data_IF_634106270884
#
_entry.id   IF_634106270884
#
_cell.length_a   1.000
_cell.length_b   1.000
_cell.length_c   1.000
_cell.angle_alpha   90.00
_cell.angle_beta   90.00
_cell.angle_gamma   90.00
#
_symmetry.space_group_name_H-M   'P 1'
#
loop_
_entity.id
_entity.type
_entity.pdbx_description
1 polymer ?
#
# COMPACT_ATOMS: atom_id res chain seq x y z
N UNK A 1 -16.69 5.54 24.14
CA UNK A 1 -15.32 4.90 24.53
C UNK A 1 -14.85 4.82 23.42
N UNK A 2 -13.31 5.29 23.03
CA UNK A 2 -12.00 5.34 22.71
C UNK A 2 -12.01 3.80 21.98
N UNK A 3 -11.33 3.51 20.95
CA UNK A 3 -11.14 2.44 20.25
C UNK A 3 -9.54 2.52 19.41
N UNK A 4 -8.53 1.22 19.65
CA UNK A 4 -7.13 1.06 18.76
C UNK A 4 -8.18 1.07 17.78
N UNK A 5 -6.99 1.34 16.64
CA UNK A 5 -7.08 1.62 15.04
C UNK A 5 -5.86 0.03 14.34
N UNK A 6 -6.35 -0.54 13.27
CA UNK A 6 -5.44 -1.60 12.54
C UNK A 6 -6.24 -0.94 11.24
N UNK A 7 -5.03 -0.62 10.48
CA UNK A 7 -5.16 -0.53 9.49
C UNK A 7 -4.20 -1.36 8.17
N UNK A 8 -4.56 -1.00 7.22
CA UNK A 8 -4.44 -2.24 5.87
C UNK A 8 -4.51 -1.15 4.57
N UNK A 9 -3.26 -0.61 3.63
CA UNK A 9 -3.33 0.22 2.57
C UNK A 9 -3.18 -1.01 1.52
N UNK A 10 -3.63 -1.02 0.89
CA UNK A 10 -3.95 -1.86 -0.41
C UNK A 10 -3.71 -1.25 -2.02
N UNK A 11 -3.09 -1.83 -2.77
CA UNK A 11 -3.51 -1.36 -4.25
C UNK A 11 -4.39 -1.91 -5.18
N UNK A 12 -4.79 -3.10 -4.66
CA UNK A 12 -5.62 -4.46 -5.06
C UNK A 12 -7.00 -4.17 -4.79
N UNK A 13 -7.88 -3.36 -4.22
CA UNK A 13 -8.85 -3.01 -3.78
C UNK A 13 -9.22 -3.13 -2.95
N UNK A 14 -10.00 -2.22 -1.38
CA UNK A 14 -10.72 -2.16 -0.32
C UNK A 14 -12.30 -2.52 -0.77
N UNK A 15 -12.63 -2.99 -2.15
CA UNK A 15 -14.21 -3.49 -2.19
C UNK A 15 -14.20 -4.47 -0.84
N UNK A 16 -15.76 -4.65 -0.92
CA UNK A 16 -16.78 -3.63 -1.28
C UNK A 16 -17.28 -2.48 -0.31
N UNK A 17 -17.43 -1.23 -1.29
CA UNK A 17 -17.09 -0.28 -0.35
C UNK A 17 -18.79 -0.08 0.14
N UNK A 18 -18.85 1.39 0.97
CA UNK A 18 -19.77 1.71 1.82
C UNK A 18 -20.15 0.82 2.79
N UNK A 19 -21.74 -0.05 2.95
CA UNK A 19 -22.34 -0.30 3.82
C UNK A 19 -21.57 -1.56 3.93
N UNK A 20 -21.65 -2.46 2.81
CA UNK A 20 -21.04 -3.91 2.86
C UNK A 20 -19.43 -4.27 3.73
N UNK A 21 -19.66 -5.14 4.51
CA UNK A 21 -18.42 -5.39 4.97
C UNK A 21 -17.79 -6.88 4.36
N UNK A 22 -16.65 -6.66 4.05
CA UNK A 22 -16.18 -7.47 3.87
C UNK A 22 -16.15 -9.16 4.56
N UNK A 23 -15.78 -10.40 4.17
CA UNK A 23 -15.72 -11.75 4.87
C UNK A 23 -14.19 -11.74 5.15
N UNK A 24 -13.80 -10.81 5.00
CA UNK A 24 -12.22 -11.23 6.08
C UNK A 24 -12.27 -10.20 7.21
N UNK A 25 -13.25 -9.55 7.39
CA UNK A 25 -13.64 -8.76 9.29
C UNK A 25 -14.38 -9.81 9.87
N UNK A 26 -15.09 -11.14 9.14
CA UNK A 26 -15.55 -12.65 9.95
C UNK A 26 -14.17 -13.36 10.07
N UNK A 27 -13.81 -13.53 9.13
CA UNK A 27 -12.35 -14.33 9.42
C UNK A 27 -11.62 -14.29 9.88
N UNK A 28 -10.19 -13.68 9.43
CA UNK A 28 -9.02 -13.73 9.68
C UNK A 28 -8.97 -12.45 10.84
N UNK A 29 -10.32 -11.36 10.67
CA UNK A 29 -9.46 -10.32 11.72
C UNK A 29 -10.99 -10.00 12.88
N UNK A 30 -11.67 -11.27 12.65
CA UNK A 30 -12.83 -11.33 13.73
C UNK A 30 -12.53 -10.83 15.02
N UNK A 31 -11.34 -11.62 15.72
CA UNK A 31 -10.71 -11.22 17.08
C UNK A 31 -10.31 -9.86 17.31
N UNK A 32 -9.95 -8.84 16.22
CA UNK A 32 -10.14 -8.00 16.36
C UNK A 32 -11.31 -6.88 16.44
N UNK A 33 -12.02 -7.24 15.48
CA UNK A 33 -13.50 -6.75 15.82
C UNK A 33 -14.51 -6.85 16.93
N UNK A 34 -13.84 -8.12 17.61
CA UNK A 34 -14.62 -8.69 18.79
C UNK A 34 -13.90 -7.96 19.99
N UNK A 35 -12.59 -7.32 19.82
CA UNK A 35 -11.94 -6.10 20.66
C UNK A 35 -12.17 -4.88 20.62
N UNK A 36 -13.40 -4.56 19.78
CA UNK A 36 -13.65 -3.37 19.34
C UNK A 36 -12.64 -2.46 18.43
N UNK A 37 -11.65 -2.76 17.92
CA UNK A 37 -11.12 -2.39 17.30
C UNK A 37 -11.41 -1.39 15.75
N UNK A 38 -11.38 -0.19 15.44
CA UNK A 38 -11.80 0.19 14.20
C UNK A 38 -10.58 -0.11 13.07
N UNK A 39 -11.38 -0.97 12.26
CA UNK A 39 -10.33 -1.49 11.21
C UNK A 39 -10.85 -0.80 9.80
N UNK A 40 -9.22 -0.27 9.08
CA UNK A 40 -8.62 0.26 8.08
C UNK A 40 -8.90 -0.56 6.91
N UNK A 41 -9.02 -0.05 5.97
CA UNK A 41 -8.32 -0.68 4.63
C UNK A 41 -8.12 0.70 3.71
N UNK A 42 -7.50 0.88 3.42
CA UNK A 42 -7.02 2.16 2.45
C UNK A 42 -6.97 1.54 0.85
N UNK A 43 -7.49 2.22 -0.40
CA UNK A 43 -6.61 2.60 -1.27
C UNK A 43 -5.78 3.33 -1.91
N UNK A 44 -4.63 2.88 -2.16
CA UNK A 44 -3.54 3.37 -1.69
C UNK A 44 -4.01 4.73 -2.99
N UNK A 45 -2.81 5.92 -3.13
CA UNK A 45 -2.74 7.02 -3.90
C UNK A 45 -2.68 6.39 -5.63
N UNK A 46 -3.70 6.98 -6.25
CA UNK A 46 -4.17 6.65 -7.52
C UNK A 46 -4.70 4.70 -7.70
N UNK A 47 -4.99 4.68 -6.67
CA UNK A 47 -6.00 2.91 -7.04
C UNK A 47 -7.11 2.91 -6.52
N UNK A 48 -8.08 2.39 -7.18
CA UNK A 48 -9.41 2.60 -7.29
C UNK A 48 -10.31 3.45 -7.11
N UNK A 49 -10.92 3.96 -5.57
CA UNK A 49 -11.48 5.04 -4.86
C UNK A 49 -10.58 5.96 -4.66
N UNK A 50 -8.78 5.98 -4.81
CA UNK A 50 -8.54 7.36 -3.84
C UNK A 50 -8.01 7.80 -5.06
N UNK A 51 -7.57 9.00 -4.99
CA UNK A 51 -7.61 9.63 -6.21
C UNK A 51 -5.86 10.25 -6.28
N UNK A 52 -5.30 11.04 -7.53
CA UNK A 52 -3.84 11.15 -7.18
C UNK A 52 -3.64 10.28 -8.13
N UNK A 53 -2.16 10.13 -8.30
CA UNK A 53 -1.06 9.55 -9.41
C UNK A 53 -0.64 7.89 -8.65
N UNK A 54 -0.98 6.74 -9.32
CA UNK A 54 -0.08 5.84 -8.74
C UNK A 54 1.04 5.29 -8.99
N UNK A 55 2.17 5.26 -8.32
CA UNK A 55 3.27 4.67 -8.75
C UNK A 55 3.85 3.64 -8.02
N UNK A 56 4.35 2.32 -8.43
CA UNK A 56 4.80 0.96 -8.10
C UNK A 56 5.82 1.27 -7.23
N UNK A 57 5.59 1.02 -5.60
CA UNK A 57 6.77 0.50 -5.18
C UNK A 57 7.34 1.98 -4.79
N UNK A 58 6.40 3.39 -4.76
CA UNK A 58 7.12 4.45 -4.38
C UNK A 58 8.18 4.39 -3.93
N UNK A 59 9.40 4.78 -3.74
CA UNK A 59 10.48 5.00 -2.93
C UNK A 59 10.40 5.81 -2.03
N UNK A 60 11.23 5.72 -0.93
CA UNK A 60 10.99 6.85 0.41
C UNK A 60 11.49 7.98 -0.28
N UNK A 61 11.19 8.79 -0.10
CA UNK A 61 11.96 10.62 -0.77
C UNK A 61 12.93 10.55 -0.05
N UNK A 62 14.23 10.74 -0.15
CA UNK A 62 15.37 10.64 0.21
C UNK A 62 15.85 12.42 1.05
N UNK A 63 15.41 13.54 -0.23
CA UNK A 63 14.91 15.02 0.23
C UNK A 63 14.14 15.46 1.34
N UNK A 64 13.39 14.90 2.21
CA UNK A 64 12.13 14.85 2.60
C UNK A 64 12.32 15.94 3.91
N UNK A 65 12.29 17.58 3.14
CA UNK A 65 12.13 18.69 3.76
C UNK A 65 11.10 19.24 4.55
N UNK A 66 10.49 18.28 5.93
CA UNK A 66 9.19 19.10 6.62
C UNK A 66 8.19 18.49 5.71
N UNK A 67 7.01 18.12 6.62
CA UNK A 67 5.41 17.58 6.14
C UNK A 67 4.87 18.75 5.28
N UNK A 68 5.51 19.52 4.55
CA UNK A 68 5.08 20.73 4.00
C UNK A 68 5.21 20.74 2.44
N UNK A 69 5.97 20.56 2.23
CA UNK A 69 6.28 20.36 0.37
C UNK A 69 5.47 19.09 -0.25
N UNK A 70 4.75 19.64 -0.83
CA UNK A 70 3.80 18.77 -1.92
C UNK A 70 3.84 18.59 -2.36
N UNK A 71 5.37 18.56 -3.22
CA UNK A 71 6.52 17.76 -3.94
C UNK A 71 6.88 16.70 -3.42
N UNK A 72 7.07 15.96 -2.25
CA UNK A 72 7.68 15.05 -1.59
C UNK A 72 6.89 14.10 -1.34
N UNK A 73 5.57 13.58 -2.25
CA UNK A 73 5.25 12.19 -1.60
C UNK A 73 5.25 11.38 -1.80
N UNK A 74 5.61 10.42 -0.93
CA UNK A 74 5.45 9.43 -0.71
C UNK A 74 5.00 8.40 0.38
N UNK A 75 4.87 7.06 -0.19
CA UNK A 75 3.97 6.27 0.83
C UNK A 75 3.89 6.66 2.35
N UNK A 76 5.25 7.02 3.27
CA UNK A 76 5.45 6.95 4.70
C UNK A 76 4.51 8.98 4.73
N UNK A 77 5.36 9.73 3.55
CA UNK A 77 4.00 10.87 4.06
C UNK A 77 2.32 10.73 3.81
N UNK A 78 1.87 9.86 3.25
CA UNK A 78 0.49 9.60 2.31
C UNK A 78 -0.02 8.48 4.24
N UNK A 79 0.60 8.06 4.35
CA UNK A 79 0.54 7.02 5.91
C UNK A 79 0.40 7.94 7.41
N UNK A 80 1.27 9.13 7.70
CA UNK A 80 0.96 10.11 8.13
C UNK A 80 -0.53 10.74 7.70
N UNK A 81 -0.52 11.30 7.11
CA UNK A 81 -1.74 12.25 6.54
C UNK A 81 -2.60 11.30 6.93
N UNK A 82 -2.82 10.16 6.72
CA UNK A 82 -4.09 8.90 6.83
C UNK A 82 -4.31 8.88 8.59
N UNK A 83 -2.93 8.56 9.16
CA UNK A 83 -3.01 8.79 10.68
C UNK A 83 -3.62 9.45 11.15
N UNK A 84 -3.04 10.78 11.02
CA UNK A 84 -3.38 12.33 11.55
C UNK A 84 -5.34 12.25 10.97
N UNK A 85 -5.45 12.17 9.84
CA UNK A 85 -7.06 12.18 9.75
C UNK A 85 -8.13 11.16 10.88
N UNK A 86 -7.37 9.83 10.69
CA UNK A 86 -7.95 8.89 11.34
C UNK A 86 -8.34 9.40 13.12
N UNK A 87 -7.02 9.97 13.51
CA UNK A 87 -7.28 10.19 14.84
C UNK A 87 -8.54 11.02 15.29
N UNK A 88 -8.67 12.12 14.49
CA UNK A 88 -9.23 13.17 14.37
C UNK A 88 -10.69 12.66 13.63
N UNK A 89 -10.87 11.73 12.71
CA UNK A 89 -12.62 12.09 12.53
C UNK A 89 -13.04 10.59 12.74
N UNK A 90 -12.31 9.71 13.76
CA UNK A 90 -12.76 8.76 14.43
C UNK A 90 -13.24 8.52 15.59
N UNK A 91 -13.69 7.23 16.66
CA UNK A 91 -13.82 7.18 18.01
C UNK A 91 -12.43 6.29 18.12
N UNK A 92 -10.97 7.05 17.72
CA UNK A 92 -9.52 6.74 17.64
C UNK A 92 -8.76 7.13 19.24
N UNK A 93 -8.15 5.69 19.83
CA UNK A 93 -7.54 6.39 21.34
C UNK A 93 -6.03 6.13 20.57
N UNK A 94 -5.93 6.99 19.84
CA UNK A 94 -4.48 7.62 19.05
C UNK A 94 -3.38 6.25 19.37
N UNK A 95 -4.55 5.09 19.00
CA UNK A 95 -2.62 3.82 19.39
C UNK A 95 -3.48 3.03 17.74
N UNK A 96 -2.82 3.00 16.91
CA UNK A 96 -2.92 2.98 15.46
C UNK A 96 -1.67 1.74 15.25
N UNK A 97 -1.95 0.50 14.68
CA UNK A 97 -0.93 -0.56 13.59
C UNK A 97 -1.28 -0.85 12.46
N UNK A 98 -0.44 -1.02 11.88
CA UNK A 98 -0.49 -1.34 10.33
C UNK A 98 -0.06 -2.82 10.53
N UNK A 99 -0.35 -3.19 9.01
CA UNK A 99 0.15 -4.68 8.94
C UNK A 99 -0.60 -4.91 7.21
N UNK A 100 0.11 -5.66 6.52
CA UNK A 100 0.23 -6.20 5.03
C UNK A 100 0.94 -7.31 4.70
N UNK A 101 0.46 -8.30 3.88
CA UNK A 101 1.51 -9.34 3.52
C UNK A 101 1.91 -8.76 1.93
N UNK A 102 3.15 -8.90 1.50
CA UNK A 102 3.42 -9.66 -0.07
C UNK A 102 3.63 -7.55 -0.74
N UNK A 103 2.65 -7.19 -1.64
CA UNK A 103 2.63 -5.98 -1.63
C UNK A 103 2.26 -5.38 -0.99
N UNK A 104 0.91 -5.19 0.16
CA UNK A 104 0.69 -4.84 0.97
C UNK A 104 1.67 -4.83 2.52
N UNK A 105 2.46 -5.36 2.59
CA UNK A 105 3.85 -5.75 3.44
C UNK A 105 4.28 -4.93 3.51
N UNK A 106 5.04 -4.34 1.53
CA UNK A 106 5.66 -3.09 1.67
C UNK A 106 5.24 -2.19 1.73
N UNK A 107 3.59 -1.81 1.56
CA UNK A 107 2.98 -0.78 2.74
C UNK A 107 3.11 -0.65 4.32
N UNK A 108 3.05 -1.97 4.69
CA UNK A 108 3.66 -1.37 6.16
C UNK A 108 4.43 -1.50 6.54
N UNK A 109 5.97 -1.41 5.83
CA UNK A 109 7.65 -1.09 5.90
C UNK A 109 7.31 0.14 5.63
N UNK A 110 6.67 1.16 4.81
CA UNK A 110 6.99 2.46 4.79
C UNK A 110 6.19 3.07 5.09
N UNK A 111 5.53 2.41 6.08
CA UNK A 111 4.32 2.97 7.06
C UNK A 111 5.24 3.43 8.31
N UNK A 112 6.55 1.89 8.69
CA UNK A 112 7.61 2.44 9.78
C UNK A 112 8.35 3.73 9.99
N UNK A 113 8.25 4.13 8.76
CA UNK A 113 8.70 5.33 8.22
C UNK A 113 8.19 7.03 7.91
N UNK A 114 6.93 6.90 8.67
CA UNK A 114 6.03 7.74 8.65
C UNK A 114 6.44 9.09 10.16
N UNK A 115 7.04 7.98 11.00
CA UNK A 115 7.40 8.48 12.16
C UNK A 115 6.02 9.32 13.41
N UNK A 116 4.72 8.99 12.43
CA UNK A 116 3.60 9.63 13.75
C UNK A 116 3.36 8.85 14.99
N UNK A 117 2.97 9.73 15.43
CA UNK A 117 3.45 9.66 17.19
C UNK A 117 2.37 8.54 17.69
N UNK A 118 1.36 8.13 17.17
CA UNK A 118 0.02 7.44 17.34
C UNK A 118 0.40 5.92 16.32
N UNK A 119 1.55 5.97 15.62
CA UNK A 119 1.24 4.57 15.37
C UNK A 119 2.49 3.63 16.63
N UNK A 120 1.91 2.80 16.69
CA UNK A 120 2.22 2.02 17.97
C UNK A 120 3.65 0.74 17.50
N UNK A 121 2.22 0.48 16.40
CA UNK A 121 2.84 -0.99 15.76
C UNK A 121 3.04 -1.20 14.72
N UNK A 122 3.78 -1.92 13.84
CA UNK A 122 3.91 -2.20 12.42
C UNK A 122 4.47 -4.12 11.94
N UNK A 123 3.41 -4.58 11.24
CA UNK A 123 3.49 -5.91 11.07
C UNK A 123 3.95 -6.03 9.25
N UNK A 124 4.81 -5.93 8.53
CA UNK A 124 5.42 -5.92 7.74
C UNK A 124 5.19 -8.03 7.42
N UNK A 125 4.70 -8.42 6.49
CA UNK A 125 4.37 -9.99 6.45
C UNK A 125 5.15 -10.22 5.26
N UNK A 126 6.46 -11.56 4.89
CA UNK A 126 6.77 -10.89 3.64
C UNK A 126 6.61 -9.92 2.44
N UNK A 127 7.22 -8.25 2.81
CA UNK A 127 7.12 -7.94 2.13
C UNK A 127 8.13 -7.64 0.58
N UNK A 128 7.44 -6.92 0.11
CA UNK A 128 8.23 -6.93 -1.14
C UNK A 128 9.54 -5.77 -0.95
N UNK A 129 10.77 -5.86 -0.80
CA UNK A 129 11.83 -5.24 0.01
C UNK A 129 13.03 -4.25 -1.70
N UNK A 130 13.21 -5.92 -2.12
CA UNK A 130 14.43 -5.56 -2.99
C UNK A 130 13.96 -6.50 -4.31
N UNK A 131 13.49 -5.68 -5.54
CA UNK A 131 13.02 -6.15 -6.86
C UNK A 131 14.22 -6.74 -7.59
N UNK A 132 15.18 -6.86 -7.28
CA UNK A 132 16.74 -7.24 -7.81
C UNK A 132 17.46 -8.21 -7.36
N UNK A 133 17.17 -8.21 -6.08
CA UNK A 133 17.79 -9.46 -4.93
C UNK A 133 17.19 -10.43 -4.45
N UNK A 134 16.19 -11.03 -4.95
CA UNK A 134 15.49 -12.45 -4.55
C UNK A 134 14.42 -11.73 -4.29
N UNK A 135 13.29 -10.97 -5.04
CA UNK A 135 12.02 -10.64 -5.10
C UNK A 135 11.61 -11.73 -6.05
N UNK A 136 10.30 -11.46 -6.24
CA UNK A 136 9.42 -12.43 -7.73
C UNK A 136 9.89 -11.70 -9.18
N UNK A 137 10.72 -10.83 -9.47
CA UNK A 137 11.09 -10.14 -10.45
C UNK A 137 12.08 -10.58 -10.85
N UNK A 138 13.52 -10.82 -9.93
CA UNK A 138 14.47 -11.31 -9.95
C UNK A 138 14.50 -12.45 -8.98
N UNK A 139 15.52 -13.28 -9.39
CA UNK A 139 16.32 -14.34 -8.43
C UNK A 139 17.49 -14.34 -8.62
N UNK A 140 18.64 -14.35 -7.81
CA UNK A 140 20.28 -14.05 -8.22
C UNK A 140 20.44 -13.53 -9.30
N UNK A 141 19.91 -12.25 -9.91
CA UNK A 141 19.81 -11.53 -11.18
C UNK A 141 19.30 -11.98 -12.03
N UNK A 142 18.49 -13.39 -12.18
CA UNK A 142 18.00 -13.77 -13.18
C UNK A 142 16.19 -13.06 -13.62
N UNK A 143 15.87 -12.45 -14.39
CA UNK A 143 14.77 -12.09 -14.24
C UNK A 143 13.77 -12.72 -14.77
N UNK A 144 12.37 -12.73 -14.51
CA UNK A 144 11.35 -13.18 -14.21
C UNK A 144 10.13 -12.98 -15.34
N UNK A 145 10.28 -13.47 -16.22
CA UNK A 145 10.05 -12.44 -17.62
C UNK A 145 8.31 -12.54 -17.39
N UNK A 146 7.93 -13.74 -17.09
CA UNK A 146 6.63 -14.49 -17.35
C UNK A 146 5.72 -14.15 -16.06
N UNK A 147 6.23 -14.00 -14.97
CA UNK A 147 5.72 -13.63 -13.78
C UNK A 147 5.49 -11.93 -13.59
N UNK A 148 6.76 -11.50 -14.66
CA UNK A 148 6.00 -9.80 -14.27
C UNK A 148 5.58 -9.49 -14.93
N UNK A 149 5.55 -10.40 -16.52
CA UNK A 149 4.92 -9.39 -17.37
C UNK A 149 3.03 -10.07 -16.78
N UNK A 150 2.67 -11.20 -16.44
CA UNK A 150 1.19 -11.33 -16.12
C UNK A 150 0.86 -10.74 -14.74
N UNK A 151 1.95 -9.87 -13.72
CA UNK A 151 1.25 -9.16 -12.91
C UNK A 151 1.42 -7.94 -13.08
N UNK A 152 2.35 -7.44 -13.52
CA UNK A 152 1.95 -5.83 -13.50
C UNK A 152 0.84 -5.01 -13.87
N UNK A 153 0.64 -5.83 -15.43
CA UNK A 153 -0.65 -5.07 -16.09
C UNK A 153 -1.64 -5.40 -14.84
N UNK A 154 -1.91 -5.80 -14.32
CA UNK A 154 -2.85 -6.01 -13.28
C UNK A 154 -3.19 -5.17 -12.18
N UNK A 155 -1.64 -4.11 -11.95
CA UNK A 155 -1.49 -2.98 -10.81
C UNK A 155 -1.38 -1.74 -11.94
N UNK A 156 -1.19 -1.72 -13.42
CA UNK A 156 -1.40 -0.26 -14.25
C UNK A 156 -2.90 -0.34 -14.40
N UNK A 157 -3.22 0.63 -13.26
CA UNK A 157 -5.16 0.73 -13.19
C UNK A 157 -5.70 1.75 -14.07
N UNK A 158 -6.59 2.31 -14.96
CA UNK A 158 -7.46 2.98 -15.88
C UNK A 158 -6.79 4.05 -16.30
N UNK A 159 -5.74 4.79 -15.26
CA UNK A 159 -4.85 5.57 -15.82
C UNK A 159 -3.69 6.04 -16.29
N UNK A 160 -2.94 4.59 -16.23
CA UNK A 160 -1.61 4.26 -16.41
C UNK A 160 -2.22 4.10 -18.27
N UNK A 161 -1.70 5.20 -19.23
CA UNK A 161 -1.83 4.86 -20.93
C UNK A 161 -1.45 3.48 -21.31
N UNK A 162 -0.86 3.12 -22.32
CA UNK A 162 -0.76 2.00 -22.88
C UNK A 162 0.32 1.52 -22.06
N UNK A 163 -0.05 0.40 -21.19
CA UNK A 163 0.42 -0.12 -19.88
C UNK A 163 2.23 -0.92 -20.41
N UNK A 164 3.05 -1.41 -19.75
CA UNK A 164 4.39 -1.58 -19.91
C UNK A 164 4.50 -3.07 -20.79
N UNK A 165 3.34 -3.87 -20.77
CA UNK A 165 3.15 -4.32 -21.88
C UNK A 165 3.44 -4.15 -23.47
N UNK A 166 2.35 -2.80 -23.29
CA UNK A 166 2.55 -2.13 -24.92
C UNK A 166 3.59 -1.58 -25.08
N UNK A 167 4.34 -0.80 -24.52
CA UNK A 167 5.68 -0.23 -24.16
C UNK A 167 6.40 -1.61 -24.96
N UNK A 168 6.84 -2.74 -24.25
CA UNK A 168 7.63 -3.72 -24.40
C UNK A 168 7.34 -4.11 -25.55
N UNK A 169 6.29 -4.12 -26.10
CA UNK A 169 6.03 -4.86 -27.58
C UNK A 169 6.03 -3.87 -28.80
N UNK A 170 5.61 -2.50 -28.44
CA UNK A 170 5.52 -1.40 -29.40
C UNK A 170 7.01 -1.08 -30.05
N UNK A 171 8.33 -1.35 -29.10
CA UNK A 171 9.97 -1.10 -28.81
C UNK A 171 10.24 -2.13 -29.67
N UNK A 172 9.94 -3.16 -29.56
CA UNK A 172 10.40 -4.49 -30.42
C UNK A 172 11.80 -4.97 -29.90
N UNK A 173 11.38 -4.70 -28.26
CA UNK A 173 12.73 -4.93 -27.70
C UNK A 173 12.97 -6.65 -27.18
N UNK A 174 11.91 -7.54 -28.43
CA UNK A 174 12.63 -8.79 -28.28
C UNK A 174 12.29 -9.54 -29.77
N UNK A 175 12.55 -8.39 -30.67
CA UNK A 175 12.41 -9.11 -32.28
C UNK A 175 13.80 -9.49 -32.63
N UNK A 176 14.71 -9.12 -32.19
CA UNK A 176 16.05 -9.55 -32.83
C UNK A 176 17.13 -10.49 -32.26
#
# INVERSE_FOLDING_TARGET
RKHPTLMMRTPYSCSPYGERFDNYLKTALKKYVDKNYIIVFQDVRGRHKSEGDFVQLRPLNKNRKGKKDKKNIDEATDTYDTIEWLIHHTHSNERVGTWGISYEGFYATMTASCNHPALKAVSPQAPVTDWFRGDDRHHNGAFTLLQTTNFLPRLEGRNMGKGVMHQIVKNDVYTD
#
